data_IF_430265016999
#
_entry.id   IF_430265016999
#
_cell.length_a   1.000
_cell.length_b   1.000
_cell.length_c   1.000
_cell.angle_alpha   90.00
_cell.angle_beta   90.00
_cell.angle_gamma   90.00
#
_symmetry.space_group_name_H-M   'P 1'
#
loop_
_entity.id
_entity.type
_entity.pdbx_description
1 polymer ?
#
# COMPACT_ATOMS: atom_id res chain seq x y z
N UNK A 1 -37.08 -4.89 -5.73
CA UNK A 1 -35.87 -3.82 -5.88
C UNK A 1 -34.75 -3.83 -4.20
N UNK A 2 -33.99 -5.01 -3.93
CA UNK A 2 -33.03 -4.64 -3.18
C UNK A 2 -32.33 -3.57 -2.60
N UNK A 3 -32.69 -2.97 -1.47
CA UNK A 3 -32.35 -1.47 -0.94
C UNK A 3 -30.59 -1.28 -0.91
N UNK A 4 -29.85 -0.52 -1.38
CA UNK A 4 -28.36 -0.47 -1.08
C UNK A 4 -27.72 -0.93 0.46
N UNK A 5 -28.54 -0.67 1.29
CA UNK A 5 -27.99 -1.10 2.21
C UNK A 5 -28.22 -2.61 2.37
N UNK A 6 -28.65 -3.56 2.24
CA UNK A 6 -29.02 -4.49 2.21
C UNK A 6 -27.95 -5.62 1.37
N UNK A 7 -27.40 -5.29 0.47
CA UNK A 7 -26.51 -5.57 -0.75
C UNK A 7 -25.31 -5.03 -0.42
N UNK A 8 -25.18 -3.99 0.73
CA UNK A 8 -23.69 -3.92 0.99
C UNK A 8 -23.81 -4.65 2.49
N UNK A 9 -24.82 -4.98 3.05
CA UNK A 9 -24.46 -6.46 4.24
C UNK A 9 -23.49 -7.58 4.17
N UNK A 10 -24.43 -7.97 2.61
CA UNK A 10 -24.19 -9.19 1.97
C UNK A 10 -23.01 -9.35 1.54
N UNK A 11 -22.46 -8.05 0.78
CA UNK A 11 -21.31 -8.04 -0.17
C UNK A 11 -20.25 -8.44 1.00
N UNK A 12 -20.42 -7.47 2.21
CA UNK A 12 -19.43 -7.37 3.60
C UNK A 12 -19.79 -9.21 3.95
N UNK A 13 -19.96 -9.57 4.12
CA UNK A 13 -20.33 -10.82 4.87
C UNK A 13 -19.64 -11.75 4.09
N UNK A 14 -20.25 -11.97 2.69
CA UNK A 14 -19.59 -12.75 1.49
C UNK A 14 -18.07 -12.55 1.98
N UNK A 15 -17.54 -11.89 1.13
CA UNK A 15 -15.88 -11.12 1.09
C UNK A 15 -15.55 -10.98 2.17
N UNK A 16 -15.86 -10.96 3.92
CA UNK A 16 -15.03 -10.91 4.92
C UNK A 16 -14.99 -12.11 5.17
N UNK A 17 -15.52 -13.11 4.80
CA UNK A 17 -15.78 -14.77 5.37
C UNK A 17 -14.96 -15.41 4.38
N UNK A 18 -14.64 -14.67 3.11
CA UNK A 18 -13.66 -15.52 2.21
C UNK A 18 -12.58 -15.52 2.82
N UNK A 19 -12.21 -17.25 2.56
CA UNK A 19 -10.45 -17.16 2.94
C UNK A 19 -10.12 -17.00 1.60
N UNK A 20 -8.49 -16.62 1.22
CA UNK A 20 -7.55 -15.77 0.48
C UNK A 20 -6.36 -17.09 0.47
N UNK A 21 -6.25 -17.75 0.16
CA UNK A 21 -4.50 -18.13 0.04
C UNK A 21 -3.55 -17.11 -0.39
N UNK A 22 -2.57 -17.09 0.16
CA UNK A 22 -1.17 -16.86 -0.07
C UNK A 22 -0.83 -16.99 -1.57
N UNK A 23 -0.59 -15.54 -2.58
CA UNK A 23 -0.06 -15.71 -3.49
C UNK A 23 1.26 -15.92 -4.19
N UNK A 24 1.61 -16.28 -3.62
CA UNK A 24 3.03 -17.23 -3.76
C UNK A 24 3.52 -17.13 -5.31
N UNK A 25 2.83 -16.84 -6.62
CA UNK A 25 3.22 -17.16 -7.32
C UNK A 25 3.85 -15.69 -7.98
N UNK A 26 2.79 -14.76 -7.50
CA UNK A 26 3.21 -12.86 -7.17
C UNK A 26 4.36 -12.62 -6.40
N UNK A 27 4.49 -12.99 -5.10
CA UNK A 27 5.75 -13.34 -4.30
C UNK A 27 7.04 -13.61 -4.74
N UNK A 28 6.82 -14.76 -5.77
CA UNK A 28 7.84 -15.30 -6.59
C UNK A 28 8.39 -14.93 -7.98
N UNK A 29 7.47 -14.46 -8.07
CA UNK A 29 7.73 -13.50 -9.44
C UNK A 29 8.40 -11.99 -8.91
N UNK A 30 7.57 -11.15 -8.10
CA UNK A 30 8.24 -10.00 -7.64
C UNK A 30 9.92 -10.45 -6.88
N UNK A 31 10.43 -11.76 -6.11
CA UNK A 31 11.46 -11.79 -6.10
C UNK A 31 12.74 -12.01 -7.20
N UNK A 32 12.16 -13.02 -8.02
CA UNK A 32 12.76 -13.30 -9.35
C UNK A 32 12.94 -12.30 -10.28
N UNK A 33 11.94 -11.35 -10.53
CA UNK A 33 12.27 -10.11 -10.99
C UNK A 33 13.15 -8.88 -10.14
N UNK A 34 12.87 -9.02 -9.24
CA UNK A 34 14.16 -8.10 -8.59
C UNK A 34 15.36 -8.51 -8.43
N UNK A 35 15.27 -10.20 -8.52
CA UNK A 35 16.78 -10.41 -8.60
C UNK A 35 17.72 -9.87 -10.07
N UNK A 36 16.89 -10.21 -11.05
CA UNK A 36 16.63 -9.61 -12.64
C UNK A 36 16.97 -8.41 -13.12
N UNK A 37 16.11 -7.39 -12.01
CA UNK A 37 16.53 -5.79 -11.65
C UNK A 37 17.93 -5.30 -11.13
N UNK A 38 18.18 -6.48 -10.11
CA UNK A 38 18.91 -5.20 -9.88
C UNK A 38 20.36 -4.83 -9.90
N UNK A 39 20.99 -5.23 -10.95
CA UNK A 39 22.32 -4.83 -11.39
C UNK A 39 22.14 -3.39 -12.30
N UNK A 40 20.96 -3.23 -13.01
CA UNK A 40 20.43 -1.92 -13.81
C UNK A 40 19.65 -1.35 -12.31
N UNK A 41 19.23 -1.07 -11.21
CA UNK A 41 19.28 -0.31 -10.17
C UNK A 41 20.16 -0.17 -9.33
N UNK A 42 21.24 -0.90 -9.40
CA UNK A 42 22.57 -0.92 -9.08
C UNK A 42 23.36 0.72 -9.79
N UNK A 43 22.95 1.16 -10.98
CA UNK A 43 23.60 1.84 -11.76
C UNK A 43 22.80 3.07 -11.73
N UNK A 44 21.57 3.22 -11.14
CA UNK A 44 20.50 4.25 -11.14
C UNK A 44 21.48 4.98 -10.31
N UNK A 45 21.68 6.69 -10.14
CA UNK A 45 22.13 7.39 -9.59
C UNK A 45 20.73 7.92 -8.09
N UNK A 46 20.67 6.64 -7.55
CA UNK A 46 20.15 7.10 -6.32
C UNK A 46 20.21 7.49 -4.84
N UNK A 47 20.25 8.38 -4.18
CA UNK A 47 20.96 8.67 -3.04
C UNK A 47 20.74 8.13 -1.77
N UNK A 48 19.26 7.36 -1.88
CA UNK A 48 18.80 6.35 -0.93
C UNK A 48 19.38 6.85 0.81
N UNK A 49 18.68 8.48 0.84
CA UNK A 49 18.21 8.98 1.91
C UNK A 49 18.54 8.26 3.36
N UNK A 50 17.05 7.52 3.32
CA UNK A 50 16.59 6.63 4.80
C UNK A 50 17.35 5.74 4.53
N UNK A 51 17.74 5.11 3.46
CA UNK A 51 18.36 3.95 3.52
C UNK A 51 19.68 3.99 3.72
N UNK A 52 20.51 4.83 3.58
CA UNK A 52 21.82 5.37 4.77
C UNK A 52 21.60 5.52 6.06
N UNK A 53 20.57 6.51 6.45
CA UNK A 53 20.43 7.14 7.32
C UNK A 53 19.60 6.47 8.72
N UNK A 54 18.98 5.36 7.92
CA UNK A 54 18.15 4.74 9.05
C UNK A 54 18.55 2.97 8.95
N UNK A 55 18.74 2.54 7.87
CA UNK A 55 18.95 1.45 7.67
C UNK A 55 20.22 0.72 7.92
N UNK A 56 21.01 1.43 7.10
CA UNK A 56 21.94 1.18 6.94
C UNK A 56 22.89 1.20 8.51
N UNK A 57 22.93 2.44 9.00
CA UNK A 57 23.29 2.87 10.44
C UNK A 57 22.75 2.19 11.60
N UNK A 58 21.70 1.23 10.92
CA UNK A 58 20.81 0.68 12.21
C UNK A 58 20.29 0.94 13.30
N UNK A 59 19.17 2.59 12.46
CA UNK A 59 18.96 3.25 13.64
C UNK A 59 17.39 2.91 13.51
N UNK A 60 16.78 1.56 13.71
CA UNK A 60 15.18 0.62 14.17
C UNK A 60 14.59 1.34 15.00
N UNK A 61 14.59 2.41 15.64
CA UNK A 61 13.95 2.81 16.85
C UNK A 61 12.52 3.27 16.84
N UNK A 62 12.08 3.49 15.26
CA UNK A 62 11.23 4.03 15.00
C UNK A 62 10.35 2.69 14.35
N UNK A 63 10.78 1.87 14.16
CA UNK A 63 10.13 0.52 13.56
C UNK A 63 9.79 -0.70 14.45
N UNK A 64 9.04 -1.60 13.86
CA UNK A 64 9.13 -2.91 14.57
C UNK A 64 10.49 -3.81 14.92
N UNK A 65 10.45 -4.66 15.94
CA UNK A 65 11.62 -5.12 16.39
C UNK A 65 12.33 -5.74 15.33
N UNK A 66 11.26 -6.72 14.57
CA UNK A 66 11.32 -7.51 13.20
C UNK A 66 11.77 -6.90 12.02
N UNK A 67 11.94 -5.96 12.09
CA UNK A 67 12.38 -4.96 10.98
C UNK A 67 14.06 -5.13 10.48
N UNK A 68 14.67 -5.80 11.53
CA UNK A 68 16.31 -6.04 11.26
C UNK A 68 16.10 -7.27 10.96
N UNK A 69 15.97 -8.37 11.23
CA UNK A 69 15.23 -9.54 10.83
C UNK A 69 15.09 -9.50 9.15
N UNK A 70 13.87 -8.67 8.89
CA UNK A 70 13.20 -8.51 7.84
C UNK A 70 14.53 -7.94 6.72
N UNK A 71 15.28 -6.94 6.94
CA UNK A 71 15.85 -6.66 6.31
C UNK A 71 17.57 -6.99 6.37
N UNK A 72 17.71 -8.48 7.00
CA UNK A 72 19.30 -8.26 6.93
C UNK A 72 19.80 -9.11 5.96
N UNK A 73 19.35 -9.84 5.32
CA UNK A 73 20.10 -9.66 3.96
C UNK A 73 20.57 -8.89 3.10
N UNK A 74 19.78 -7.55 3.14
CA UNK A 74 20.16 -6.41 2.35
C UNK A 74 20.80 -5.53 2.78
N UNK A 75 20.98 -5.40 4.43
CA UNK A 75 21.66 -4.90 5.24
C UNK A 75 23.15 -5.26 5.48
N UNK A 76 23.39 -6.60 5.13
CA UNK A 76 24.32 -7.54 5.26
C UNK A 76 25.45 -7.45 3.87
N UNK A 77 25.28 -6.62 2.89
CA UNK A 77 25.59 -5.93 1.40
C UNK A 77 26.07 -4.79 2.09
N UNK A 78 27.35 -4.22 0.94
CA UNK A 78 27.63 -2.61 0.61
C UNK A 78 26.26 -2.10 0.50
N UNK A 79 26.18 -1.01 1.36
CA UNK A 79 25.28 0.22 1.50
C UNK A 79 24.49 0.13 0.15
N UNK A 80 25.34 1.01 -0.87
CA UNK A 80 24.79 0.72 -1.94
C UNK A 80 24.21 -0.49 -2.79
N UNK A 81 24.78 -1.69 -2.87
CA UNK A 81 24.26 -2.37 -3.36
C UNK A 81 22.62 -3.28 -2.37
N UNK A 82 22.63 -2.94 -1.01
CA UNK A 82 21.53 -3.28 -0.39
C UNK A 82 20.51 -2.57 -0.76
N UNK A 83 20.45 -1.36 -1.09
CA UNK A 83 19.46 -0.20 -1.31
C UNK A 83 19.34 -0.68 -3.06
N UNK A 84 20.13 -0.89 -4.18
CA UNK A 84 19.80 -1.00 -5.37
C UNK A 84 18.76 -2.46 -5.53
N UNK A 85 19.10 -3.55 -4.44
CA UNK A 85 18.43 -4.79 -3.70
C UNK A 85 16.83 -4.44 -3.74
N UNK A 86 16.94 -3.48 -2.91
CA UNK A 86 15.49 -2.66 -2.01
C UNK A 86 14.67 -1.84 -3.04
N UNK A 87 15.58 -1.27 -4.10
CA UNK A 87 14.77 -0.67 -5.40
C UNK A 87 14.18 -1.95 -6.21
N UNK A 88 15.24 -2.59 -6.57
CA UNK A 88 14.88 -3.26 -7.14
C UNK A 88 13.61 -4.49 -6.81
N UNK A 89 13.46 -4.28 -5.13
CA UNK A 89 12.13 -4.99 -4.79
C UNK A 89 11.02 -4.26 -5.22
N UNK A 90 11.45 -2.82 -4.85
CA UNK A 90 10.21 -2.01 -5.19
C UNK A 90 9.38 -1.71 -6.67
N UNK A 91 10.18 -1.59 -7.49
CA UNK A 91 10.05 -1.56 -9.03
C UNK A 91 9.03 -2.81 -9.26
N UNK A 92 9.45 -3.96 -8.66
CA UNK A 92 9.03 -5.11 -9.21
C UNK A 92 7.46 -5.53 -8.44
N UNK A 93 7.48 -5.00 -7.14
CA UNK A 93 6.21 -5.41 -5.96
C UNK A 93 5.14 -4.50 -7.15
N UNK A 94 5.40 -3.10 -7.27
CA UNK A 94 4.63 -1.94 -7.79
C UNK A 94 4.20 -2.96 -9.34
N UNK A 95 4.97 -2.94 -10.32
CA UNK A 95 4.98 -3.62 -11.55
C UNK A 95 3.93 -4.76 -11.18
N UNK A 96 4.09 -5.99 -10.34
CA UNK A 96 3.42 -7.37 -9.99
C UNK A 96 1.91 -7.05 -9.49
N UNK A 97 2.38 -5.74 -8.71
CA UNK A 97 0.95 -5.78 -7.98
C UNK A 97 -0.35 -4.77 -8.57
N UNK A 98 0.02 -4.04 -9.54
CA UNK A 98 -0.38 -3.20 -10.44
C UNK A 98 -1.25 -4.33 -11.88
N UNK A 99 -0.32 -5.36 -12.19
CA UNK A 99 -0.38 -6.39 -13.40
C UNK A 99 -1.71 -7.42 -12.44
N UNK A 100 -1.41 -7.82 -11.32
CA UNK A 100 -2.43 -8.40 -10.50
C UNK A 100 -3.89 -7.93 -10.47
N UNK A 101 -3.60 -6.54 -10.95
CA UNK A 101 -5.44 -6.13 -10.54
C UNK A 101 -5.64 -5.96 -12.16
N UNK A 102 -4.98 -5.56 -13.32
CA UNK A 102 -5.40 -5.69 -14.87
C UNK A 102 -6.23 -6.92 -14.70
N UNK A 103 -5.66 -8.17 -13.75
CA UNK A 103 -6.63 -9.15 -14.40
C UNK A 103 -7.82 -9.44 -13.23
N UNK A 104 -8.24 -8.48 -12.66
CA UNK A 104 -9.14 -8.46 -11.88
C UNK A 104 -8.99 -9.50 -10.12
N UNK A 105 -8.17 -9.73 -10.08
CA UNK A 105 -7.87 -10.85 -8.92
C UNK A 105 -7.83 -12.25 -9.34
N UNK A 106 -8.20 -12.76 -10.40
CA UNK A 106 -8.37 -14.03 -10.91
C UNK A 106 -7.26 -14.72 -10.92
N UNK A 107 -6.71 -16.16 -10.73
CA UNK A 107 -6.06 -16.55 -10.37
C UNK A 107 -4.73 -17.00 -11.79
N UNK A 108 -5.15 -16.08 -13.04
CA UNK A 108 -4.67 -15.50 -13.70
C UNK A 108 -3.10 -15.47 -13.48
N UNK A 109 -2.10 -15.65 -13.83
CA UNK A 109 -0.53 -15.78 -13.82
C UNK A 109 -0.24 -13.88 -14.17
N UNK A 110 0.07 -13.30 -12.92
CA UNK A 110 0.42 -11.86 -12.98
C UNK A 110 1.72 -11.96 -13.86
N UNK A 111 2.40 -12.67 -14.41
CA UNK A 111 3.06 -12.80 -15.41
C UNK A 111 3.21 -12.28 -17.17
N UNK A 112 1.90 -13.00 -16.93
CA UNK A 112 1.24 -12.53 -18.70
C UNK A 112 1.23 -10.50 -18.82
N UNK A 113 1.99 -10.45 -19.33
CA UNK A 113 2.27 -8.77 -19.26
C UNK A 113 1.70 -8.92 -21.00
N UNK A 114 0.38 -8.64 -20.59
CA UNK A 114 -0.45 -7.50 -21.97
C UNK A 114 -0.16 -6.24 -22.25
N UNK A 115 -0.45 -5.95 -23.12
CA UNK A 115 -0.20 -4.31 -23.45
C UNK A 115 -0.87 -3.20 -22.39
N UNK A 116 -2.04 -3.66 -22.16
CA UNK A 116 -2.44 -3.12 -21.08
C UNK A 116 -2.10 -2.86 -19.68
N UNK A 117 -1.49 -4.33 -19.58
CA UNK A 117 -1.40 -4.59 -18.37
C UNK A 117 0.56 -3.67 -18.07
N UNK A 118 1.12 -3.64 -19.14
CA UNK A 118 2.39 -3.34 -19.15
C UNK A 118 2.34 -1.55 -19.16
N UNK A 119 1.24 -1.06 -19.90
CA UNK A 119 0.79 0.56 -19.97
C UNK A 119 0.17 0.63 -18.19
N UNK A 120 -0.19 -0.15 -17.99
CA UNK A 120 -0.63 0.12 -16.07
C UNK A 120 0.57 -0.06 -14.97
N UNK A 121 1.78 -1.13 -15.60
CA UNK A 121 2.82 -0.50 -14.63
C UNK A 121 3.50 0.20 -15.08
N UNK A 122 3.31 0.85 -16.47
CA UNK A 122 4.62 1.95 -16.45
C UNK A 122 3.98 3.63 -15.79
N UNK A 123 2.67 3.52 -16.25
CA UNK A 123 2.22 4.41 -15.25
C UNK A 123 2.19 4.42 -13.66
N UNK A 124 1.83 3.70 -13.15
CA UNK A 124 2.09 3.30 -11.71
C UNK A 124 3.92 3.18 -11.43
N UNK A 125 5.04 3.16 -12.32
CA UNK A 125 6.49 3.36 -12.34
C UNK A 125 6.65 4.77 -12.18
N UNK A 126 6.04 5.43 -13.07
CA UNK A 126 6.09 7.01 -13.30
C UNK A 126 5.05 7.84 -12.61
N UNK A 127 5.13 7.49 -11.08
CA UNK A 127 4.18 8.14 -9.94
C UNK A 127 4.97 9.13 -9.11
N UNK A 128 4.95 10.20 -8.14
CA UNK A 128 5.82 10.68 -7.58
C UNK A 128 6.03 9.36 -6.53
N UNK A 129 4.79 8.58 -5.35
CA UNK A 129 5.33 7.97 -4.81
C UNK A 129 6.46 7.02 -5.40
N UNK A 130 6.45 6.43 -6.10
CA UNK A 130 7.44 5.61 -6.75
C UNK A 130 8.61 6.26 -6.68
N UNK A 131 9.20 7.01 -7.83
CA UNK A 131 9.66 8.40 -7.46
C UNK A 131 10.20 8.73 -6.16
N UNK A 132 10.40 8.83 -5.37
CA UNK A 132 10.31 9.48 -4.10
C UNK A 132 10.84 8.46 -3.46
N UNK A 133 10.28 7.11 -3.51
CA UNK A 133 10.82 5.71 -2.80
C UNK A 133 12.14 5.58 -3.50
N UNK A 134 12.18 5.61 -5.16
CA UNK A 134 13.34 5.11 -5.73
C UNK A 134 14.36 6.29 -5.01
N UNK A 135 14.10 7.49 -4.93
CA UNK A 135 15.33 8.72 -4.19
C UNK A 135 15.70 8.09 -2.81
N UNK A 136 14.84 8.06 -1.83
CA UNK A 136 14.61 7.92 -0.38
C UNK A 136 15.14 6.13 0.00
N UNK A 137 14.62 5.52 -0.80
CA UNK A 137 15.07 3.92 -0.58
C UNK A 137 14.51 3.58 1.14
N UNK A 138 13.15 4.09 1.13
CA UNK A 138 12.25 3.90 2.01
C UNK A 138 11.66 2.40 2.11
N UNK A 139 11.50 1.72 2.46
CA UNK A 139 10.61 0.19 2.90
C UNK A 139 9.72 -0.37 2.44
N UNK A 140 8.71 0.89 2.28
CA UNK A 140 7.16 1.08 1.88
C UNK A 140 7.36 -0.45 0.70
N UNK A 141 7.87 -0.57 -0.20
CA UNK A 141 8.06 -1.53 -1.12
C UNK A 141 7.85 -3.57 -0.14
N UNK A 142 8.83 -2.91 0.89
CA UNK A 142 8.11 -4.78 1.92
C UNK A 142 6.86 -4.60 2.59
N UNK A 143 5.81 -3.41 2.77
CA UNK A 143 4.70 -3.42 2.94
C UNK A 143 3.82 -3.87 1.91
N UNK A 144 3.85 -3.31 0.82
CA UNK A 144 3.37 -3.74 -0.44
C UNK A 144 3.73 -4.98 -0.73
N UNK A 145 4.93 -5.73 -0.96
CA UNK A 145 5.12 -6.96 -1.02
C UNK A 145 4.02 -8.12 0.35
N UNK A 146 4.38 -7.44 1.15
CA UNK A 146 3.45 -8.17 2.11
C UNK A 146 1.95 -8.43 1.65
N UNK A 147 1.42 -7.66 1.04
CA UNK A 147 -0.23 -7.38 0.55
C UNK A 147 -0.47 -8.25 -0.34
N UNK A 148 0.84 -8.74 -1.24
CA UNK A 148 0.80 -9.84 -1.81
C UNK A 148 0.19 -10.76 -1.88
N UNK A 149 1.35 -11.19 -0.49
CA UNK A 149 1.18 -12.74 0.48
C UNK A 149 0.25 -12.87 1.59
N UNK A 150 -0.84 -11.97 1.44
CA UNK A 150 -1.89 -12.18 2.51
C UNK A 150 -2.57 -13.49 2.58
N UNK A 151 -2.54 -14.16 4.05
CA UNK A 151 -2.35 -13.63 4.92
C UNK A 151 -0.71 -13.67 6.00
N UNK A 152 -0.01 -14.68 5.36
CA UNK A 152 0.82 -14.76 5.72
C UNK A 152 2.08 -13.72 5.46
N UNK A 153 1.68 -12.85 4.73
CA UNK A 153 2.46 -11.27 4.40
C UNK A 153 2.10 -10.14 5.50
N UNK A 154 1.46 -10.31 6.63
CA UNK A 154 0.86 -9.22 8.06
C UNK A 154 2.28 -9.40 8.53
N UNK A 155 3.68 -9.85 9.05
CA UNK A 155 4.77 -9.25 9.48
C UNK A 155 5.20 -7.99 9.11
N UNK A 156 5.06 -7.90 7.50
CA UNK A 156 5.84 -7.49 6.35
C UNK A 156 4.86 -6.18 6.30
N UNK A 157 3.55 -6.19 6.07
CA UNK A 157 2.50 -5.45 6.05
C UNK A 157 2.50 -4.07 7.50
N UNK A 158 2.98 -5.03 8.40
CA UNK A 158 2.97 -4.26 9.81
C UNK A 158 4.39 -3.39 10.02
N UNK A 159 5.17 -3.53 9.61
CA UNK A 159 6.30 -2.59 9.17
C UNK A 159 5.77 -1.62 8.85
N UNK A 160 5.13 -0.65 8.44
CA UNK A 160 4.76 0.10 7.78
C UNK A 160 3.11 -0.07 8.02
N UNK A 161 2.42 0.37 9.34
CA UNK A 161 1.40 0.11 9.35
C UNK A 161 -0.39 1.07 9.19
N UNK A 162 0.79 2.47 8.58
CA UNK A 162 -0.23 3.62 8.22
C UNK A 162 -0.92 3.51 7.14
N UNK A 163 -0.93 2.83 6.19
CA UNK A 163 -2.21 2.52 4.95
C UNK A 163 -2.10 0.50 4.99
N UNK A 164 -1.25 0.22 5.48
CA UNK A 164 -1.56 -1.52 5.47
C UNK A 164 -2.50 -2.03 6.55
N UNK A 165 -2.59 -1.45 7.54
CA UNK A 165 -3.23 -2.08 8.48
C UNK A 165 -5.16 -1.60 8.19
N UNK A 166 -5.22 -1.11 7.63
CA UNK A 166 -6.56 -1.25 6.97
C UNK A 166 -6.88 -1.78 6.11
N UNK A 167 -5.85 -2.17 4.88
CA UNK A 167 -6.26 -3.66 3.93
C UNK A 167 -6.85 -4.76 5.19
N UNK A 168 -5.97 -4.82 6.00
CA UNK A 168 -5.95 -5.82 6.78
C UNK A 168 -7.41 -6.32 7.34
N UNK A 169 -8.19 -5.15 7.31
CA UNK A 169 -9.55 -5.06 8.35
C UNK A 169 -10.74 -5.72 7.06
N UNK A 170 -10.29 -5.56 5.48
CA UNK A 170 -10.97 -6.37 4.38
C UNK A 170 -11.37 -7.48 4.34
N UNK A 171 -11.02 -8.13 5.62
CA UNK A 171 -11.17 -10.00 5.96
C UNK A 171 -11.04 -10.44 6.89
N UNK A 172 -11.84 -11.07 7.35
CA UNK A 172 -11.33 -11.95 8.95
C UNK A 172 -10.53 -12.68 9.03
N UNK A 173 -10.12 -13.24 8.40
CA UNK A 173 -8.55 -14.07 8.05
C UNK A 173 -7.54 -13.43 8.28
N UNK A 174 -7.26 -12.38 7.60
CA UNK A 174 -6.00 -10.96 7.88
C UNK A 174 -6.16 -10.41 8.98
N UNK A 175 -7.27 -10.24 9.84
CA UNK A 175 -7.96 -9.59 10.82
C UNK A 175 -7.04 -10.41 12.21
N UNK A 176 -7.72 -12.18 12.08
CA UNK A 176 -6.96 -13.08 13.12
C UNK A 176 -5.53 -13.18 12.79
N UNK A 177 -4.86 -13.12 12.06
CA UNK A 177 -3.45 -13.51 11.78
C UNK A 177 -3.10 -12.19 12.04
N UNK A 178 -3.69 -10.84 12.45
CA UNK A 178 -2.64 -9.84 12.61
C UNK A 178 -2.90 -9.61 14.39
N UNK A 179 -4.43 -10.16 14.48
CA UNK A 179 -3.96 -9.71 16.42
C UNK A 179 -3.47 -11.45 16.86
N UNK A 180 -3.19 -12.36 15.89
CA UNK A 180 -2.27 -13.32 16.51
C UNK A 180 -0.79 -13.14 16.16
N UNK A 181 -0.39 -12.65 15.35
CA UNK A 181 1.15 -12.00 14.87
C UNK A 181 1.43 -10.60 15.90
N UNK A 182 0.32 -10.09 16.01
CA UNK A 182 0.48 -8.68 16.67
C UNK A 182 0.83 -9.30 18.39
N UNK A 183 -0.15 -9.99 18.88
CA UNK A 183 -0.37 -10.89 20.21
C UNK A 183 1.20 -11.54 20.43
N UNK A 184 2.17 -12.35 19.34
CA UNK A 184 2.94 -13.06 19.35
C UNK A 184 4.44 -12.35 19.49
N UNK A 185 4.24 -11.13 18.73
CA UNK A 185 5.22 -9.89 19.01
C UNK A 185 5.46 -9.02 20.08
N UNK A 186 4.28 -9.16 21.06
CA UNK A 186 4.13 -8.30 22.15
C UNK A 186 5.11 -9.34 23.11
N UNK A 187 4.92 -10.78 23.21
CA UNK A 187 5.49 -11.61 23.96
C UNK A 187 7.01 -11.60 23.79
N UNK A 188 7.09 -11.83 22.17
CA UNK A 188 8.45 -11.80 22.11
C UNK A 188 9.44 -10.69 22.55
N UNK A 189 8.96 -9.83 21.73
CA UNK A 189 9.86 -8.45 22.10
C UNK A 189 9.27 -7.28 23.14
N UNK A 190 8.29 -7.98 23.90
CA UNK A 190 8.18 -7.16 25.27
C UNK A 190 7.45 -6.15 23.87
N UNK A 191 6.83 -5.17 25.21
CA UNK A 191 5.77 -4.36 24.59
C UNK A 191 6.65 -3.21 23.85
N UNK A 192 6.78 -3.33 23.26
CA UNK A 192 7.46 -2.82 21.99
C UNK A 192 6.53 -1.70 21.29
N UNK A 193 5.95 -0.89 21.14
CA UNK A 193 4.75 -0.32 20.70
C UNK A 193 5.41 1.21 21.77
N UNK A 194 5.58 0.80 23.12
CA UNK A 194 6.23 2.54 23.57
C UNK A 194 7.02 2.66 22.81
N UNK A 195 7.93 1.96 22.62
CA UNK A 195 9.46 2.72 21.70
C UNK A 195 8.90 3.11 20.72
N UNK A 196 8.27 2.79 20.03
CA UNK A 196 7.69 3.70 18.66
C UNK A 196 6.94 4.39 18.78
N UNK A 197 6.12 4.37 19.55
CA UNK A 197 5.32 5.72 20.41
C UNK A 197 5.98 6.66 20.94
N UNK A 198 7.24 6.63 20.98
CA UNK A 198 8.37 7.83 21.77
C UNK A 198 8.72 8.55 20.55
N UNK A 199 8.88 8.02 18.89
CA UNK A 199 9.25 8.57 17.72
C UNK A 199 8.24 9.30 17.00
N UNK A 200 6.89 8.87 17.80
CA UNK A 200 5.83 9.70 17.06
C UNK A 200 5.76 11.04 16.76
N UNK A 201 6.42 11.83 17.77
CA UNK A 201 6.20 13.37 18.00
C UNK A 201 7.06 14.06 16.21
N UNK A 202 7.97 13.21 16.55
CA UNK A 202 9.28 13.65 15.20
C UNK A 202 8.97 13.48 13.57
N UNK A 203 8.23 12.71 13.92
CA UNK A 203 7.03 12.36 12.70
C UNK A 203 6.07 12.93 12.48
N UNK A 204 5.38 13.37 12.78
CA UNK A 204 4.13 14.20 12.89
C UNK A 204 4.64 15.75 12.64
N UNK A 205 5.66 16.18 13.18
CA UNK A 205 6.37 17.54 12.85
C UNK A 205 7.06 17.56 11.69
N UNK A 206 7.39 16.82 10.30
CA UNK A 206 8.29 16.21 9.48
C UNK A 206 7.22 17.41 8.40
N UNK A 207 8.01 18.34 7.73
CA UNK A 207 7.34 19.53 6.88
C UNK A 207 6.24 18.59 5.81
N UNK A 208 6.70 17.35 4.81
CA UNK A 208 5.93 17.10 4.38
C UNK A 208 4.91 15.84 5.04
N UNK A 209 4.98 15.96 6.20
CA UNK A 209 4.00 15.17 6.84
C UNK A 209 2.37 15.75 6.76
N UNK A 210 1.53 15.02 6.13
CA UNK A 210 0.55 15.21 6.83
C UNK A 210 -1.16 13.92 7.72
N UNK A 211 -1.90 13.99 7.87
CA UNK A 211 -2.35 13.40 8.41
C UNK A 211 -3.70 13.79 9.72
N UNK A 212 -4.34 12.97 10.47
CA UNK A 212 -5.37 13.91 11.44
C UNK A 212 -4.71 14.47 12.27
N UNK A 213 -3.61 14.50 12.72
CA UNK A 213 -2.68 15.26 13.54
C UNK A 213 -2.24 16.10 13.00
N UNK A 214 -2.06 16.61 11.40
CA UNK A 214 -1.93 18.12 10.86
C UNK A 214 -2.59 18.59 10.14
N UNK A 215 -3.25 17.88 9.94
CA UNK A 215 -4.58 18.60 9.32
C UNK A 215 -6.34 18.81 10.18
N UNK A 216 -5.82 18.29 11.47
CA UNK A 216 -7.22 18.00 12.17
C UNK A 216 -8.55 17.13 11.85
N UNK A 217 -9.22 17.54 12.96
CA UNK A 217 -10.83 16.56 13.11
C UNK A 217 -11.53 16.53 12.21
N UNK A 218 -11.52 17.22 10.81
CA UNK A 218 -12.51 17.32 9.94
C UNK A 218 -12.04 16.30 8.90
N UNK A 219 -10.69 15.88 8.99
CA UNK A 219 -10.06 14.32 8.28
C UNK A 219 -10.54 13.11 9.04
N UNK A 220 -11.14 13.15 10.39
CA UNK A 220 -11.35 11.99 10.97
C UNK A 220 -12.92 11.80 10.91
N UNK A 221 -13.69 13.26 10.40
CA UNK A 221 -15.14 12.55 10.25
C UNK A 221 -14.89 12.61 8.66
N UNK A 222 -14.67 12.70 7.90
CA UNK A 222 -14.64 12.49 6.19
C UNK A 222 -13.90 11.05 6.10
N UNK A 223 -12.93 10.42 7.12
CA UNK A 223 -12.26 8.87 6.95
C UNK A 223 -13.62 8.16 7.52
N UNK A 224 -14.39 8.74 8.85
CA UNK A 224 -15.35 7.94 9.25
C UNK A 224 -16.55 7.62 8.51
N UNK A 225 -16.80 8.81 7.51
CA UNK A 225 -17.70 8.71 6.37
C UNK A 225 -16.96 7.83 5.76
N UNK A 226 -16.17 7.80 5.13
CA UNK A 226 -15.98 6.89 3.92
C UNK A 226 -15.59 5.59 4.61
N UNK A 227 -15.61 5.29 5.61
CA UNK A 227 -15.14 3.91 5.87
C UNK A 227 -16.78 3.11 6.29
N UNK A 228 -17.88 4.01 6.56
CA UNK A 228 -18.92 3.72 6.84
C UNK A 228 -19.71 3.39 5.37
N UNK A 229 -18.90 3.55 4.25
CA UNK A 229 -19.51 3.61 2.90
C UNK A 229 -18.82 2.84 2.02
N UNK A 230 -17.25 1.89 2.80
CA UNK A 230 -16.31 1.48 1.76
C UNK A 230 -16.74 0.02 1.99
N UNK A 231 -17.00 -0.95 0.47
CA UNK A 231 -16.70 -2.33 0.55
C UNK A 231 -15.59 -2.76 1.26
N UNK A 232 -15.81 -3.81 1.21
CA UNK A 232 -14.69 -4.83 1.52
C UNK A 232 -13.85 -5.03 1.07
N UNK A 233 -13.31 -4.06 0.18
CA UNK A 233 -12.40 -4.15 -0.49
C UNK A 233 -10.69 -3.34 -0.32
N UNK A 234 -9.60 -3.99 -0.06
CA UNK A 234 -8.20 -3.95 0.66
C UNK A 234 -8.23 -2.35 0.18
N UNK A 235 -7.42 -1.79 -1.30
CA UNK A 235 -7.23 -0.82 -1.67
C UNK A 235 -8.29 0.16 -1.49
N UNK A 236 -9.89 -0.07 -1.77
CA UNK A 236 -10.71 0.93 -1.40
C UNK A 236 -10.81 1.78 0.53
N UNK A 237 -10.52 0.18 1.10
CA UNK A 237 -10.43 0.71 2.58
C UNK A 237 -9.14 1.48 3.46
N UNK A 238 -8.06 1.36 2.44
CA UNK A 238 -6.41 1.93 2.68
C UNK A 238 -6.70 3.21 2.20
N UNK A 239 -7.88 3.48 1.29
CA UNK A 239 -7.56 4.64 0.69
C UNK A 239 -8.98 5.78 1.81
N UNK A 240 -9.98 5.09 2.09
CA UNK A 240 -10.85 5.59 3.26
C UNK A 240 -9.66 5.56 4.53
N UNK A 241 -9.06 5.03 5.05
CA UNK A 241 -8.01 4.98 5.85
C UNK A 241 -7.14 5.98 5.90
N UNK A 242 -6.60 6.25 5.16
CA UNK A 242 -5.13 7.37 5.36
C UNK A 242 -6.14 8.78 5.50
N UNK A 243 -7.27 8.71 5.57
CA UNK A 243 -8.10 9.85 6.14
C UNK A 243 -8.09 9.82 7.61
N UNK A 244 -8.13 8.50 8.11
CA UNK A 244 -8.28 8.55 9.94
C UNK A 244 -6.60 8.21 10.19
N UNK A 245 -5.76 8.24 9.71
CA UNK A 245 -4.48 8.00 10.31
C UNK A 245 -3.90 9.04 10.29
N UNK A 246 -2.96 9.16 11.68
CA UNK A 246 -2.32 10.26 12.03
C UNK A 246 -1.12 11.05 11.69
N UNK A 247 -0.33 10.04 11.11
CA UNK A 247 0.52 10.56 9.98
C UNK A 247 0.80 9.45 8.76
N UNK A 248 0.47 10.41 7.58
CA UNK A 248 1.20 10.36 5.99
C UNK A 248 2.31 10.74 6.04
N UNK A 249 2.66 10.30 4.97
CA UNK A 249 3.93 10.74 4.10
C UNK A 249 3.53 10.89 3.02
N UNK A 250 4.03 11.49 1.73
CA UNK A 250 2.97 11.05 -0.03
C UNK A 250 3.85 9.78 -0.30
N UNK A 251 4.76 9.19 -0.01
CA UNK A 251 5.36 7.89 -0.31
C UNK A 251 4.36 7.02 0.33
N UNK A 252 3.87 7.17 1.51
CA UNK A 252 2.93 5.67 1.94
C UNK A 252 2.19 5.15 0.94
N UNK A 253 1.34 6.26 0.01
CA UNK A 253 0.56 6.12 -0.77
C UNK A 253 0.93 5.41 -2.37
N UNK A 254 2.18 4.88 -2.25
CA UNK A 254 2.60 3.44 -2.98
C UNK A 254 1.72 2.69 -2.91
N UNK A 255 1.47 1.89 -1.58
CA UNK A 255 0.24 1.44 -1.76
C UNK A 255 -0.93 0.91 -2.32
N UNK A 256 -1.70 2.32 -2.57
CA UNK A 256 -2.53 2.73 -3.68
C UNK A 256 -2.49 2.62 -4.49
N UNK A 257 -1.46 2.37 -5.30
CA UNK A 257 -1.18 2.46 -7.00
C UNK A 257 -1.49 1.58 -7.22
N UNK A 258 -1.74 0.09 -7.36
CA UNK A 258 -2.72 -1.06 -7.66
C UNK A 258 -3.56 -0.32 -8.30
N UNK A 259 -4.23 -0.22 -7.59
CA UNK A 259 -6.11 1.01 -8.34
C UNK A 259 -5.61 1.12 -9.53
N UNK A 260 -4.07 1.66 -10.17
CA UNK A 260 -4.16 2.04 -11.55
C UNK A 260 -4.69 0.71 -12.67
N UNK A 261 -4.31 -0.40 -11.99
CA UNK A 261 -4.57 -1.90 -12.66
C UNK A 261 -5.88 -2.03 -13.12
N UNK A 262 -6.55 -1.56 -11.88
CA UNK A 262 -8.34 -1.85 -11.92
C UNK A 262 -9.03 -0.86 -12.32
N UNK A 263 -8.68 0.16 -12.65
CA UNK A 263 -9.21 1.41 -13.14
C UNK A 263 -9.17 1.17 -14.49
N UNK A 264 -10.35 1.85 -15.76
CA UNK A 264 -9.63 1.45 -16.87
C UNK A 264 -10.45 3.23 -17.27
N UNK A 265 -9.28 2.77 -18.87
CA UNK A 265 -10.01 3.88 -19.62
C UNK A 265 -9.35 5.73 -18.95
N UNK A 266 -10.06 6.66 -19.62
CA UNK A 266 -9.99 8.16 -19.23
C UNK A 266 -9.36 8.15 -17.19
N UNK A 267 -11.01 7.40 -16.74
CA UNK A 267 -10.63 6.90 -15.30
C UNK A 267 -9.44 6.78 -14.71
N UNK A 268 -8.46 6.30 -15.49
CA UNK A 268 -7.12 5.73 -15.40
C UNK A 268 -5.86 6.64 -15.36
N UNK A 269 -5.94 7.45 -16.24
CA UNK A 269 -5.19 8.64 -16.47
C UNK A 269 -5.79 9.55 -15.53
N UNK A 270 -6.53 9.84 -15.33
CA UNK A 270 -7.57 11.14 -13.59
C UNK A 270 -6.56 10.42 -12.42
N UNK A 271 -6.63 9.24 -12.40
CA UNK A 271 -6.09 8.81 -11.37
C UNK A 271 -4.91 8.76 -11.22
N UNK A 272 -4.34 8.50 -12.34
CA UNK A 272 -2.67 8.66 -12.27
C UNK A 272 -2.20 10.15 -12.27
N UNK A 273 -2.63 11.34 -12.77
CA UNK A 273 -2.77 12.61 -12.92
C UNK A 273 -2.80 13.16 -11.11
N UNK A 274 -3.76 12.36 -10.46
CA UNK A 274 -4.21 12.87 -9.00
C UNK A 274 -2.78 12.28 -7.68
N UNK A 275 -2.38 11.27 -8.69
CA UNK A 275 -1.08 11.06 -7.70
C UNK A 275 0.03 12.33 -7.85
N UNK A 276 0.22 13.02 -8.68
CA UNK A 276 0.98 14.33 -8.63
C UNK A 276 0.40 15.17 -7.85
N UNK A 277 -0.44 15.18 -6.73
CA UNK A 277 -0.99 16.08 -6.14
C UNK A 277 -0.21 15.74 -4.72
N UNK A 278 0.18 14.16 -4.69
CA UNK A 278 0.85 13.83 -3.40
C UNK A 278 2.44 14.48 -3.51
N UNK A 279 2.82 15.42 -4.40
CA UNK A 279 3.91 16.64 -4.59
C UNK A 279 3.66 17.84 -3.53
N UNK A 280 2.66 18.17 -3.57
CA UNK A 280 2.33 19.38 -2.60
C UNK A 280 2.65 19.55 -1.55
N UNK A 281 2.53 18.38 -0.54
CA UNK A 281 3.41 18.32 0.84
C UNK A 281 4.88 18.55 0.87
N UNK A 282 5.42 18.16 -0.58
CA UNK A 282 6.68 18.33 -0.20
C UNK A 282 7.25 19.96 -0.45
N UNK A 283 6.35 20.35 -1.60
CA UNK A 283 6.68 21.80 -1.82
C UNK A 283 6.14 23.03 -1.13
N UNK A 284 4.86 22.43 -0.64
CA UNK A 284 3.91 23.43 0.80
C UNK A 284 3.86 23.00 1.97
N UNK A 285 3.93 23.87 2.69
CA UNK A 285 4.13 23.75 4.42
C UNK A 285 2.85 24.49 4.65
N UNK A 286 1.43 24.26 3.83
CA UNK A 286 0.68 24.97 4.16
C UNK A 286 -0.72 24.50 4.11
N UNK A 287 -2.27 24.88 4.42
CA UNK A 287 -2.95 24.01 3.99
C UNK A 287 -3.52 23.81 3.01
N UNK A 288 -2.47 23.92 1.89
CA UNK A 288 -2.61 23.50 0.26
C UNK A 288 -2.56 21.24 0.76
N UNK A 289 -1.61 21.19 1.95
CA UNK A 289 -1.86 19.53 2.06
C UNK A 289 -2.91 18.95 1.68
N UNK A 290 -4.21 19.49 2.34
CA UNK A 290 -5.63 18.97 2.31
C UNK A 290 -5.28 18.81 0.58
N UNK A 291 -4.98 19.43 -0.39
CA UNK A 291 -5.09 18.82 -1.62
C UNK A 291 -4.27 17.11 -2.25
N UNK A 292 -3.25 16.70 -1.64
CA UNK A 292 -2.84 15.78 -1.54
C UNK A 292 -3.97 14.64 -1.06
N UNK A 293 -4.74 15.02 -0.21
CA UNK A 293 -5.73 14.08 0.06
C UNK A 293 -6.84 13.56 -0.92
N UNK A 294 -6.53 14.34 -2.29
CA UNK A 294 -7.22 14.37 -3.76
C UNK A 294 -7.13 12.80 -4.04
N UNK A 295 -5.85 12.38 -3.88
CA UNK A 295 -5.60 10.86 -4.69
C UNK A 295 -5.96 10.23 -3.77
N UNK A 296 -5.70 9.85 -2.83
CA UNK A 296 -7.01 8.44 -1.96
C UNK A 296 -8.94 8.88 -2.28
N UNK A 297 -9.06 10.11 -2.25
CA UNK A 297 -10.36 10.34 -2.34
C UNK A 297 -10.36 9.94 -4.11
N UNK A 298 -9.82 10.16 -4.97
CA UNK A 298 -10.33 9.75 -6.16
C UNK A 298 -10.07 7.83 -6.75
N UNK A 299 -9.39 7.27 -5.81
CA UNK A 299 -9.05 6.04 -5.04
C UNK A 299 -10.27 5.44 -4.94
N UNK A 300 -11.01 5.65 -3.73
CA UNK A 300 -11.70 5.50 -2.74
C UNK A 300 -13.36 5.32 -3.76
N UNK A 301 -13.65 6.43 -4.79
CA UNK A 301 -14.16 7.11 -4.96
C UNK A 301 -14.37 6.00 -6.51
N UNK A 302 -13.06 5.38 -7.22
CA UNK A 302 -13.44 4.95 -8.12
C UNK A 302 -13.38 3.54 -8.14
N UNK A 303 -13.13 3.04 -6.54
CA UNK A 303 -13.18 1.52 -6.27
C UNK A 303 -14.64 0.80 -5.66
N UNK A 304 -15.30 2.24 -4.80
CA UNK A 304 -16.66 1.80 -4.14
C UNK A 304 -17.17 1.37 -4.67
N UNK A 305 -17.45 1.50 -5.83
CA UNK A 305 -18.79 1.08 -6.83
C UNK A 305 -18.34 -0.97 -6.98
N UNK A 306 -19.22 -1.66 -6.73
CA UNK A 306 -19.48 -3.27 -7.21
C UNK A 306 -19.12 -3.19 -8.52
N UNK A 307 -18.18 -4.16 -8.92
CA UNK A 307 -18.33 -4.59 -10.54
C UNK A 307 -19.49 -4.94 -10.80
N UNK A 308 -20.21 -4.22 -11.60
CA UNK A 308 -21.19 -5.00 -12.44
C UNK A 308 -21.40 -6.26 -12.69
N UNK A 309 -22.17 -6.93 -12.18
CA UNK A 309 -21.59 -8.54 -12.45
C UNK A 309 -22.45 -8.72 -13.78
N UNK A 310 -21.33 -9.02 -15.03
CA UNK A 310 -22.24 -9.69 -16.25
C UNK A 310 -23.44 -10.42 -16.14
N UNK A 311 -23.31 -11.49 -15.21
CA UNK A 311 -24.35 -12.41 -14.78
C UNK A 311 -26.03 -11.77 -14.14
N UNK A 312 -25.58 -10.28 -14.00
CA UNK A 312 -27.40 -9.83 -13.76
C UNK A 312 -27.67 -9.27 -15.04
N UNK A 313 -27.01 -9.38 -16.42
CA UNK A 313 -27.57 -9.02 -17.36
C UNK A 313 -28.31 -10.23 -18.26
N UNK A 314 -28.34 -11.19 -17.83
CA UNK A 314 -28.42 -12.52 -18.80
C UNK A 314 -30.05 -12.96 -18.08
N UNK A 315 -30.22 -12.56 -17.01
CA UNK A 315 -31.72 -12.80 -16.05
C UNK A 315 -32.55 -11.86 -16.80
N UNK A 316 -33.29 -11.91 -17.84
CA UNK A 316 -34.02 -11.54 -18.81
C UNK A 316 -35.45 -12.41 -18.12
N UNK A 317 -36.45 -12.43 -17.66
CA UNK A 317 -37.83 -13.10 -17.49
C UNK A 317 -38.35 -13.53 -18.84
N UNK A 318 -37.97 -14.65 -18.97
CA UNK A 318 -39.08 -15.04 -20.06
C UNK A 318 -40.51 -15.39 -19.00
#
# INVERSE_FOLDING_TARGET
MMTSTRRWRLGWRENWLRAEPPDWRSALAVLAGALLLWPLTHQLPMLGFDWRVYFWARDFRQYPPWIEWALAPLLALPWRTGLAGLNALLLMTVAVSVAREVFGGERRPAWRLTSNALGCVLLALFTPPTMILLWVGNIEAVALWGMLMMPVGIPWVLLKPHLGLWAVLSRRSWIIWAAAFGLLTLVVWQFWPTRVLGSVTDRIQHPSAFGWASLGWPMIAIGLTLLAQTPPDPLALMAAGSFLSPFLMPQHFVLLLPALGRVKGTRRLILWAGTWLLLIPLIFNSGLKWLALGFPALVWWMLRAPPVSKSAANESPE
#
